data_IF_973416576923
#
_entry.id   IF_973416576923
#
_cell.length_a   1.000
_cell.length_b   1.000
_cell.length_c   1.000
_cell.angle_alpha   90.00
_cell.angle_beta   90.00
_cell.angle_gamma   90.00
#
_symmetry.space_group_name_H-M   'P 1'
#
loop_
_entity.id
_entity.type
_entity.pdbx_description
1 polymer ?
#
# COMPACT_ATOMS: atom_id res chain seq x y z
N UNK A 1 4.16 7.24 -2.17
CA UNK A 1 4.67 5.44 -1.55
C UNK A 1 4.22 4.54 -2.68
N UNK A 2 5.16 2.92 -2.69
CA UNK A 2 5.29 2.17 -3.86
C UNK A 2 4.35 1.11 -3.44
N UNK A 3 4.24 0.77 -4.34
CA UNK A 3 2.92 -0.43 -4.99
C UNK A 3 3.38 -1.87 -4.39
N UNK A 4 2.41 -2.28 -3.86
CA UNK A 4 2.46 -3.88 -4.17
C UNK A 4 2.13 -4.55 -2.95
N UNK A 5 1.92 -6.41 -3.47
CA UNK A 5 1.02 -6.58 -2.32
C UNK A 5 1.45 -7.90 -1.85
N UNK A 6 1.76 -8.45 -0.33
CA UNK A 6 2.70 -9.35 0.18
C UNK A 6 4.23 -9.20 0.55
N UNK A 7 4.77 -8.25 1.49
CA UNK A 7 5.59 -8.37 2.24
C UNK A 7 5.93 -9.70 2.73
N UNK A 8 6.81 -10.35 2.39
CA UNK A 8 7.52 -11.77 3.45
C UNK A 8 8.13 -11.22 4.41
N UNK A 9 8.01 -10.37 6.09
CA UNK A 9 9.21 -10.26 6.43
C UNK A 9 9.86 -11.11 7.41
N UNK A 10 11.11 -10.91 7.35
CA UNK A 10 12.40 -11.55 7.50
C UNK A 10 12.27 -13.00 8.91
N UNK A 11 13.53 -13.63 9.11
CA UNK A 11 13.47 -14.01 10.35
C UNK A 11 14.44 -13.34 11.49
N UNK A 12 14.91 -12.53 11.16
CA UNK A 12 15.40 -11.67 11.80
C UNK A 12 14.66 -10.58 12.68
N UNK A 13 14.06 -9.90 14.33
CA UNK A 13 13.24 -9.51 14.56
C UNK A 13 13.57 -8.14 14.75
N UNK A 14 14.13 -7.64 13.70
CA UNK A 14 13.98 -5.80 13.79
C UNK A 14 13.20 -5.32 13.34
N UNK A 15 12.28 -4.63 14.22
CA UNK A 15 10.79 -3.66 13.91
C UNK A 15 11.34 -2.93 13.17
N UNK A 16 11.43 -2.75 11.82
CA UNK A 16 11.56 -1.32 10.48
C UNK A 16 10.35 -1.11 10.02
N UNK A 17 9.27 -1.67 10.21
CA UNK A 17 7.66 -1.31 9.21
C UNK A 17 7.07 -0.81 10.22
N UNK A 18 6.33 0.12 9.98
CA UNK A 18 5.19 0.66 10.58
C UNK A 18 4.30 1.21 9.57
N UNK A 19 2.67 0.78 10.26
CA UNK A 19 1.28 0.90 9.59
C UNK A 19 0.75 2.55 10.50
N UNK A 20 -0.06 3.28 9.16
CA UNK A 20 -0.96 4.44 9.96
C UNK A 20 -1.87 3.78 10.61
N UNK A 21 -2.09 3.89 11.22
CA UNK A 21 -3.64 3.45 12.12
C UNK A 21 -4.13 4.39 13.39
N UNK A 22 -5.42 4.79 13.16
CA UNK A 22 -5.79 5.93 13.77
C UNK A 22 -4.84 7.12 14.15
N UNK A 23 -4.69 7.66 12.86
CA UNK A 23 -4.04 8.64 12.82
C UNK A 23 -2.52 8.90 13.05
N UNK A 24 -2.10 7.40 13.81
CA UNK A 24 -0.62 7.74 14.03
C UNK A 24 0.09 6.48 13.73
N UNK A 25 1.44 6.62 13.46
CA UNK A 25 2.30 5.72 12.97
C UNK A 25 2.65 4.32 14.44
N UNK A 26 2.49 3.22 13.74
CA UNK A 26 2.64 2.04 14.89
C UNK A 26 3.40 1.32 14.05
N UNK A 27 4.66 0.36 14.89
CA UNK A 27 5.46 -0.62 14.17
C UNK A 27 4.41 -1.93 14.33
N UNK A 28 5.09 -2.37 12.96
CA UNK A 28 4.23 -3.76 12.90
C UNK A 28 5.21 -4.54 14.00
N UNK A 29 4.57 -5.32 14.85
CA UNK A 29 5.21 -6.57 15.39
C UNK A 29 5.87 -7.47 14.60
N UNK A 30 7.48 -8.08 15.08
CA UNK A 30 7.68 -9.23 14.29
C UNK A 30 6.62 -10.36 14.94
N UNK A 31 6.63 -11.34 14.40
CA UNK A 31 6.26 -12.72 14.69
C UNK A 31 7.06 -13.80 14.29
N UNK A 32 7.84 -14.89 14.81
CA UNK A 32 8.82 -15.84 14.27
C UNK A 32 8.30 -16.32 13.35
N UNK A 33 8.48 -17.13 11.95
CA UNK A 33 8.08 -17.75 10.86
C UNK A 33 6.47 -17.04 10.75
N UNK A 34 6.03 -16.02 11.24
CA UNK A 34 5.39 -15.20 10.46
C UNK A 34 5.34 -14.77 9.14
N UNK A 35 4.56 -14.71 8.17
CA UNK A 35 4.30 -13.80 7.11
C UNK A 35 3.53 -12.52 7.35
N UNK A 36 3.84 -11.20 6.79
CA UNK A 36 3.24 -9.87 6.82
C UNK A 36 2.16 -10.04 5.62
N UNK A 37 1.29 -9.67 5.36
CA UNK A 37 0.29 -9.53 4.63
C UNK A 37 -0.10 -7.93 4.39
N UNK A 38 0.34 -7.22 3.06
CA UNK A 38 -0.51 -5.91 2.93
C UNK A 38 -1.11 -5.94 1.77
N UNK A 39 -2.17 -5.22 2.14
CA UNK A 39 -3.74 -5.36 0.72
C UNK A 39 -2.93 -4.21 -0.11
N UNK A 40 -2.74 -4.03 -1.31
CA UNK A 40 -2.75 -2.90 -2.21
C UNK A 40 -3.93 -2.37 -2.87
N UNK A 41 -3.57 -1.21 -3.07
CA UNK A 41 -4.86 0.14 -4.15
C UNK A 41 -5.78 -1.02 -4.81
N UNK A 42 -5.72 -2.32 -5.67
CA UNK A 42 -6.41 -2.86 -6.57
C UNK A 42 -7.17 -3.54 -6.17
N UNK A 43 -6.97 -4.28 -4.54
CA UNK A 43 -7.59 -4.58 -4.14
C UNK A 43 -8.64 -4.30 -3.30
N UNK A 44 -8.47 -2.69 -2.34
CA UNK A 44 -9.71 -1.80 -2.34
C UNK A 44 -10.26 -1.37 -3.21
N UNK A 45 -9.98 -1.49 -4.67
CA UNK A 45 -10.75 -1.21 -5.82
C UNK A 45 -11.83 -2.19 -6.17
N UNK A 46 -11.31 -3.49 -6.15
CA UNK A 46 -11.98 -4.80 -6.31
C UNK A 46 -13.38 -4.83 -5.67
N UNK A 47 -12.70 -4.39 -3.56
CA UNK A 47 -13.31 -4.99 -2.80
C UNK A 47 -14.81 -3.83 -2.86
N UNK A 48 -14.87 -2.56 -3.26
CA UNK A 48 -15.35 -1.81 -3.42
C UNK A 48 -14.84 -0.86 -2.59
N UNK A 49 -13.70 -1.20 -1.45
CA UNK A 49 -13.67 -0.22 0.20
C UNK A 49 -13.23 -0.93 1.43
N UNK A 50 -13.90 -2.19 1.08
CA UNK A 50 -14.21 -3.41 2.33
C UNK A 50 -12.84 -3.29 2.96
N UNK A 51 -12.04 -4.02 1.51
CA UNK A 51 -10.50 -4.10 2.41
C UNK A 51 -9.87 -2.94 1.89
N UNK A 52 -9.21 -2.43 3.49
CA UNK A 52 -8.40 -0.98 3.10
C UNK A 52 -7.03 -1.39 2.88
N UNK A 53 -6.10 -0.07 1.62
CA UNK A 53 -4.93 -0.70 0.97
C UNK A 53 -4.18 0.48 2.38
N UNK A 54 -3.16 -0.14 2.90
CA UNK A 54 -2.60 0.12 4.36
C UNK A 54 -1.45 0.90 3.96
N UNK A 55 -1.38 2.18 4.31
CA UNK A 55 -0.37 3.01 4.47
C UNK A 55 1.06 2.85 5.59
N UNK A 56 1.98 2.29 4.97
CA UNK A 56 2.82 1.68 5.64
C UNK A 56 4.40 2.47 5.28
N UNK A 57 4.91 2.86 5.74
CA UNK A 57 6.82 3.09 5.67
C UNK A 57 7.93 2.51 6.43
N UNK A 58 9.09 2.16 5.96
CA UNK A 58 9.76 1.72 6.05
C UNK A 58 11.09 2.98 7.31
N UNK A 59 11.15 2.95 8.72
CA UNK A 59 11.38 4.07 9.49
C UNK A 59 12.69 3.22 10.74
N UNK A 60 13.39 3.92 10.86
CA UNK A 60 14.22 3.82 11.70
C UNK A 60 14.17 2.75 12.50
N UNK A 61 14.34 1.42 13.06
CA UNK A 61 13.94 0.88 14.37
C UNK A 61 14.39 1.30 15.74
N UNK A 62 13.55 0.38 16.37
CA UNK A 62 13.65 1.08 17.89
C UNK A 62 15.32 1.41 18.16
N UNK A 63 15.62 1.84 19.38
CA UNK A 63 17.31 1.98 19.72
C UNK A 63 18.02 1.02 20.15
N UNK A 64 17.00 0.15 20.43
CA UNK A 64 17.40 -1.27 21.58
C UNK A 64 17.38 -2.28 19.78
N UNK A 65 17.50 -1.85 18.81
CA UNK A 65 17.06 -2.82 17.97
C UNK A 65 18.47 -2.19 16.57
N UNK A 66 18.75 -1.30 16.75
CA UNK A 66 19.47 -0.32 15.55
C UNK A 66 20.96 -0.97 14.95
N UNK A 67 21.25 -1.81 16.31
CA UNK A 67 22.68 -2.36 15.89
C UNK A 67 22.25 -4.06 15.54
N UNK A 68 21.28 -4.60 14.90
CA UNK A 68 20.58 -5.33 14.52
C UNK A 68 20.68 -5.70 12.77
N UNK A 69 21.17 -6.39 12.32
CA UNK A 69 20.86 -5.92 10.42
C UNK A 69 19.92 -6.41 10.23
N UNK A 70 18.94 -5.38 9.13
CA UNK A 70 17.70 -5.53 8.80
C UNK A 70 17.64 -6.29 7.37
N UNK A 71 17.54 -7.70 7.03
CA UNK A 71 17.01 -8.21 5.90
C UNK A 71 15.62 -8.18 5.57
N UNK A 72 15.19 -7.69 4.94
CA UNK A 72 13.75 -7.62 4.44
C UNK A 72 13.69 -8.50 2.51
N UNK A 73 12.50 -9.25 2.86
CA UNK A 73 11.91 -10.07 1.33
C UNK A 73 10.75 -9.64 1.09
N UNK A 74 10.47 -8.97 -0.09
CA UNK A 74 8.99 -8.15 -0.34
C UNK A 74 9.11 -9.41 -1.58
N UNK A 75 7.76 -10.11 -1.89
CA UNK A 75 6.86 -10.78 -2.91
C UNK A 75 6.20 -9.60 -3.18
N UNK A 76 6.18 -9.85 -4.37
CA UNK A 76 5.04 -8.56 -4.99
C UNK A 76 4.01 -9.18 -5.87
N UNK A 77 2.42 -9.61 -5.38
CA UNK A 77 1.76 -10.47 -6.44
C UNK A 77 0.90 -9.06 -6.90
N UNK A 78 0.09 -9.35 -8.42
CA UNK A 78 -0.38 -8.65 -9.21
C UNK A 78 -1.37 -9.16 -9.77
N UNK A 79 -2.54 -8.41 -9.99
CA UNK A 79 -3.82 -9.04 -10.54
C UNK A 79 -3.26 -8.65 -11.93
N UNK A 80 -3.88 -10.08 -12.38
CA UNK A 80 -3.79 -9.80 -14.64
C UNK A 80 -3.60 -8.61 -14.71
N UNK A 81 -2.63 -8.09 -15.74
CA UNK A 81 -2.96 -6.95 -16.44
C UNK A 81 -4.41 -6.73 -17.14
N UNK A 82 -5.72 -7.75 -17.70
CA UNK A 82 -6.70 -7.43 -18.43
C UNK A 82 -7.48 -6.86 -17.28
N UNK A 83 -7.49 -7.07 -16.06
CA UNK A 83 -8.55 -7.15 -15.41
C UNK A 83 -8.99 -5.91 -14.82
N UNK A 84 -10.28 -5.05 -14.88
CA UNK A 84 -10.76 -4.24 -14.76
C UNK A 84 -10.98 -3.73 -13.29
N UNK A 85 -10.19 -2.59 -12.52
CA UNK A 85 -10.29 -2.48 -11.14
C UNK A 85 -11.44 -1.75 -10.82
N UNK A 86 -12.34 -2.36 -10.89
CA UNK A 86 -13.97 -2.35 -10.53
C UNK A 86 -14.25 -2.93 -9.20
N UNK A 87 -15.10 -2.92 -8.23
CA UNK A 87 -15.77 -3.66 -7.75
C UNK A 87 -16.38 -5.11 -8.56
N UNK A 88 -15.99 -6.33 -7.52
CA UNK A 88 -16.74 -7.57 -7.99
C UNK A 88 -18.12 -7.31 -7.81
N UNK A 89 -18.80 -8.71 -8.40
CA UNK A 89 -20.32 -8.37 -8.24
C UNK A 89 -21.18 -8.43 -7.92
N UNK A 90 -20.68 -9.55 -6.26
CA UNK A 90 -21.44 -9.61 -4.95
C UNK A 90 -21.12 -7.76 -4.47
N UNK A 91 -19.93 -7.32 -4.63
CA UNK A 91 -19.84 -5.88 -3.81
C UNK A 91 -20.04 -4.95 -4.12
N UNK A 92 -20.63 -4.77 -5.96
CA UNK A 92 -20.70 -3.64 -6.33
C UNK A 92 -22.26 -2.61 -5.26
N UNK A 93 -23.14 -3.26 -5.28
CA UNK A 93 -23.96 -2.45 -4.30
C UNK A 93 -23.56 -2.03 -3.05
N UNK A 94 -22.40 -2.70 -2.36
CA UNK A 94 -21.59 -2.38 -1.37
C UNK A 94 -20.61 -1.28 -0.87
N UNK A 95 -20.48 -0.53 -2.79
CA UNK A 95 -19.15 -0.08 -3.00
C UNK A 95 -19.11 0.90 -2.85
N UNK A 96 -17.88 1.80 -2.12
CA UNK A 96 -18.08 3.09 -2.01
C UNK A 96 -17.67 3.78 -2.99
N UNK A 97 -17.45 4.91 -3.58
CA UNK A 97 -16.79 5.24 -5.03
C UNK A 97 -15.47 4.93 -4.19
N UNK A 98 -14.47 5.09 -5.30
CA UNK A 98 -12.82 4.88 -5.12
C UNK A 98 -12.65 6.52 -4.19
N UNK A 99 -11.96 6.63 -3.60
CA UNK A 99 -11.25 7.97 -2.74
C UNK A 99 -10.80 8.65 -3.77
N UNK A 100 -11.33 10.14 -3.65
CA UNK A 100 -10.39 11.28 -4.17
C UNK A 100 -10.61 11.67 -5.66
N UNK A 101 -11.47 10.85 -6.42
CA UNK A 101 -11.12 11.37 -7.84
C UNK A 101 -9.60 10.50 -8.80
N UNK A 102 -9.48 9.28 -8.06
CA UNK A 102 -8.33 8.34 -8.60
C UNK A 102 -8.18 7.88 -9.54
N UNK A 103 -9.41 7.30 -10.36
CA UNK A 103 -9.08 7.49 -11.50
C UNK A 103 -9.55 9.00 -12.45
N UNK A 104 -9.13 10.07 -12.27
CA UNK A 104 -9.49 11.41 -13.00
C UNK A 104 -8.54 10.94 -13.65
N UNK A 105 -6.97 10.80 -13.33
CA UNK A 105 -5.90 10.87 -14.85
C UNK A 105 -6.32 9.55 -15.60
N UNK A 106 -7.19 9.07 -15.10
CA UNK A 106 -7.95 8.32 -17.01
C UNK A 106 -8.99 9.01 -17.00
N UNK A 107 -9.15 10.22 -17.35
CA UNK A 107 -10.51 10.73 -17.73
C UNK A 107 -12.27 10.24 -17.18
N UNK A 108 -11.67 9.36 -15.82
CA UNK A 108 -12.95 9.19 -15.06
C UNK A 108 -12.98 7.65 -15.93
N UNK A 109 -12.75 7.20 -16.42
CA UNK A 109 -12.84 5.89 -17.00
C UNK A 109 -12.24 4.93 -15.96
N UNK A 110 -12.55 3.83 -15.60
CA UNK A 110 -11.94 2.52 -15.01
C UNK A 110 -10.93 2.21 -15.93
N UNK A 111 -9.80 2.00 -14.87
CA UNK A 111 -8.17 1.21 -15.83
C UNK A 111 -8.17 -0.17 -15.65
N UNK A 112 -7.35 -0.75 -16.22
CA UNK A 112 -7.41 -1.91 -16.17
C UNK A 112 -6.13 -1.86 -15.12
N UNK A 113 -5.87 -3.10 -14.47
CA UNK A 113 -4.76 -3.62 -13.29
C UNK A 113 -3.34 -3.28 -14.26
N UNK A 114 -3.18 -3.26 -15.60
CA UNK A 114 -1.80 -3.34 -15.83
C UNK A 114 -1.66 -2.23 -16.06
N UNK A 115 -2.72 -0.84 -16.50
CA UNK A 115 -2.57 0.50 -16.76
C UNK A 115 -2.57 1.18 -15.46
N UNK A 116 -2.53 0.67 -14.41
CA UNK A 116 -3.00 1.25 -13.17
C UNK A 116 -1.02 0.91 -12.84
N UNK A 117 -0.75 -0.13 -12.96
CA UNK A 117 0.31 -0.80 -12.64
C UNK A 117 1.90 -0.10 -13.03
N UNK A 118 1.88 0.56 -14.69
CA UNK A 118 2.08 1.07 -15.43
C UNK A 118 2.61 2.46 -14.87
N UNK A 119 1.06 2.98 -14.41
CA UNK A 119 1.11 4.56 -14.53
C UNK A 119 1.62 4.88 -13.03
N UNK A 120 1.33 4.33 -11.85
CA UNK A 120 1.94 4.09 -10.58
C UNK A 120 3.59 3.97 -10.66
N UNK A 121 3.99 2.83 -11.56
CA UNK A 121 5.53 2.85 -11.73
C UNK A 121 6.40 4.41 -12.27
N UNK A 122 5.26 4.90 -12.76
CA UNK A 122 5.68 6.02 -13.55
C UNK A 122 5.74 7.53 -11.95
N UNK A 123 5.06 7.09 -11.42
CA UNK A 123 5.15 8.91 -10.34
C UNK A 123 5.29 7.88 -9.16
N UNK A 124 5.92 6.52 -8.98
CA UNK A 124 6.32 5.93 -7.37
C UNK A 124 7.43 7.17 -7.08
N UNK A 125 8.10 7.68 -6.11
CA UNK A 125 8.63 7.94 -5.45
C UNK A 125 8.66 9.51 -5.81
N UNK A 126 7.83 10.10 -7.21
CA UNK A 126 7.70 11.44 -7.19
C UNK A 126 7.17 12.40 -6.61
N UNK A 127 6.97 13.52 -6.57
CA UNK A 127 6.30 14.32 -6.05
C UNK A 127 4.65 14.37 -6.26
N UNK A 128 4.31 13.75 -7.42
CA UNK A 128 3.00 13.67 -7.70
C UNK A 128 2.26 12.52 -6.72
N UNK A 129 3.07 11.54 -7.04
CA UNK A 129 3.26 10.27 -5.76
C UNK A 129 3.11 10.48 -3.82
N UNK A 130 3.29 11.38 -4.15
CA UNK A 130 3.30 12.14 -2.67
C UNK A 130 2.18 12.89 -2.76
N UNK A 131 1.57 13.57 -3.40
CA UNK A 131 0.24 14.27 -3.42
C UNK A 131 -0.70 13.38 -3.86
N UNK A 132 -0.83 12.32 -4.20
CA UNK A 132 -1.64 11.43 -4.00
C UNK A 132 -1.80 10.50 -2.70
N UNK A 133 -0.67 10.43 -2.57
CA UNK A 133 -1.11 9.63 -0.89
C UNK A 133 -1.53 10.61 0.14
N UNK A 134 -1.17 11.49 -0.19
CA UNK A 134 -1.49 13.22 1.06
C UNK A 134 -3.05 13.26 0.90
N UNK A 135 -3.31 13.50 -0.46
CA UNK A 135 -5.05 13.75 -0.53
C UNK A 135 -6.03 12.93 -0.29
N UNK A 136 -5.08 11.32 -0.48
CA UNK A 136 -5.89 9.97 -0.18
C UNK A 136 -5.91 9.84 1.35
N UNK A 137 -4.74 9.63 1.97
CA UNK A 137 -4.85 9.51 2.92
C UNK A 137 -4.32 10.94 3.86
N UNK A 138 -4.88 10.81 5.56
CA UNK A 138 -4.93 11.97 6.40
C UNK A 138 -3.47 11.69 7.20
N UNK A 139 -2.39 11.56 6.39
CA UNK A 139 -0.81 11.37 6.83
C UNK A 139 -0.24 12.26 5.70
N UNK A 140 0.67 13.42 6.84
CA UNK A 140 1.71 13.94 6.41
C UNK A 140 2.75 12.44 6.51
N UNK A 141 3.92 12.98 5.05
CA UNK A 141 4.78 12.29 4.49
C UNK A 141 6.00 12.86 5.18
N UNK A 142 6.67 12.54 6.11
CA UNK A 142 7.75 12.85 6.64
C UNK A 142 8.77 12.84 5.21
N UNK A 143 10.14 13.71 5.69
CA UNK A 143 10.59 13.47 4.41
C UNK A 143 12.35 13.07 4.89
N UNK A 144 12.46 13.44 6.40
CA UNK A 144 13.86 12.52 6.67
C UNK A 144 13.48 10.88 6.94
N UNK A 145 14.40 10.18 6.01
CA UNK A 145 14.86 8.93 5.92
C UNK A 145 16.52 9.10 6.57
#
# INVERSE_FOLDING_TARGET
MAFKWLTLNNPIPTAGLQVFLNDRWKYVRHYPNGILVNLGDAIEFTTGGILKAAVHRVYEPPSDQRHVPRLGLFYFATMLPEIPLRPLKPLASQSKPPPNGIFDEFNGTIPTAGEWQIRRAQVTGKQADRELVEKRFPVQLDTKI
#
